data_IF_633837697444
#
_entry.id   IF_633837697444
#
_cell.length_a   1.000
_cell.length_b   1.000
_cell.length_c   1.000
_cell.angle_alpha   90.00
_cell.angle_beta   90.00
_cell.angle_gamma   90.00
#
_symmetry.space_group_name_H-M   'P 1'
#
loop_
_entity.id
_entity.type
_entity.pdbx_description
1 polymer ?
#
# COMPACT_ATOMS: atom_id res chain seq x y z
N UNK A 1 -13.74 43.72 23.99
CA UNK A 1 -13.76 42.23 24.13
C UNK A 1 -13.56 42.52 25.63
N UNK A 2 -14.40 41.44 26.70
CA UNK A 2 -14.18 41.76 28.35
C UNK A 2 -13.15 41.51 28.74
N UNK A 3 -11.82 41.90 29.76
CA UNK A 3 -10.59 41.28 30.33
C UNK A 3 -11.39 39.84 31.37
N UNK A 4 -10.86 39.04 31.27
CA UNK A 4 -11.20 37.93 31.95
C UNK A 4 -11.06 37.94 33.57
N UNK A 5 -9.27 39.34 33.85
CA UNK A 5 -8.91 39.17 34.73
C UNK A 5 -9.72 40.35 35.72
N UNK A 6 -10.24 41.52 35.27
CA UNK A 6 -10.71 42.50 36.18
C UNK A 6 -11.72 42.55 34.89
N UNK A 7 -12.50 42.15 34.06
CA UNK A 7 -13.75 42.25 33.63
C UNK A 7 -13.72 44.03 32.72
N UNK A 8 -13.14 44.90 33.12
CA UNK A 8 -12.88 46.07 31.75
C UNK A 8 -13.24 45.59 30.84
N UNK A 9 -13.66 46.48 29.61
CA UNK A 9 -14.13 46.95 28.53
C UNK A 9 -12.73 46.96 27.82
N UNK A 10 -11.93 46.20 26.71
CA UNK A 10 -11.31 46.76 25.88
C UNK A 10 -11.52 46.42 24.73
N UNK A 11 -10.81 47.72 23.79
CA UNK A 11 -11.25 48.47 22.58
C UNK A 11 -10.46 47.01 22.10
N UNK A 12 -11.05 46.72 20.20
CA UNK A 12 -9.68 46.06 19.74
C UNK A 12 -8.50 46.75 19.07
N UNK A 13 -7.39 46.17 19.53
CA UNK A 13 -5.72 46.46 19.38
C UNK A 13 -4.82 46.39 20.57
N UNK A 14 -5.23 46.11 21.36
CA UNK A 14 -4.55 46.21 22.51
C UNK A 14 -3.87 44.64 22.87
N UNK A 15 -2.72 44.60 23.23
CA UNK A 15 -2.44 43.60 23.68
C UNK A 15 -2.25 42.87 25.33
N UNK A 16 -2.65 43.62 25.90
CA UNK A 16 -2.83 43.70 27.18
C UNK A 16 -4.04 44.61 28.22
N UNK A 17 -4.38 44.46 28.91
CA UNK A 17 -5.82 45.00 29.64
C UNK A 17 -5.26 46.35 30.06
N UNK A 18 -5.13 47.37 29.87
CA UNK A 18 -4.94 48.75 30.51
C UNK A 18 -5.33 49.30 31.74
N UNK A 19 -6.20 48.31 32.51
CA UNK A 19 -6.89 49.00 33.55
C UNK A 19 -5.66 47.50 34.92
N UNK A 20 -5.55 46.33 34.36
CA UNK A 20 -4.83 45.26 35.51
C UNK A 20 -3.48 44.69 34.58
N UNK A 21 -2.95 45.17 33.47
CA UNK A 21 -1.87 44.99 32.99
C UNK A 21 -1.43 43.28 32.34
N UNK A 22 -3.10 42.88 32.82
CA UNK A 22 -3.17 41.11 31.99
C UNK A 22 -3.11 40.99 30.55
N UNK A 23 -2.43 40.16 30.28
CA UNK A 23 -1.79 39.58 28.73
C UNK A 23 -3.42 39.06 28.49
N UNK A 24 -3.39 39.85 26.93
CA UNK A 24 -4.82 38.63 26.30
C UNK A 24 -4.40 37.73 25.29
N UNK A 25 -5.09 36.71 25.80
CA UNK A 25 -4.71 35.52 25.16
C UNK A 25 -5.61 35.49 23.90
N UNK A 26 -5.19 35.73 22.48
CA UNK A 26 -6.04 35.58 21.69
C UNK A 26 -6.27 34.28 20.88
N UNK A 27 -5.24 33.43 21.07
CA UNK A 27 -5.29 31.77 20.62
C UNK A 27 -6.13 31.06 21.63
N UNK A 28 -6.73 30.28 21.39
CA UNK A 28 -7.48 29.11 22.64
C UNK A 28 -6.18 28.34 22.64
N UNK A 29 -5.97 28.22 24.31
CA UNK A 29 -5.13 27.01 24.27
C UNK A 29 -5.11 25.68 23.87
N UNK A 30 -4.31 24.86 23.14
CA UNK A 30 -4.18 23.89 22.34
C UNK A 30 -4.02 22.77 23.84
N UNK A 31 -5.20 22.22 24.17
CA UNK A 31 -5.18 21.21 25.79
C UNK A 31 -5.28 20.03 25.19
N UNK A 32 -3.61 19.27 25.07
CA UNK A 32 -2.89 18.10 24.65
C UNK A 32 -3.86 16.94 25.19
N UNK A 33 -4.17 17.23 26.20
CA UNK A 33 -5.01 16.15 27.04
C UNK A 33 -6.68 15.84 26.42
N UNK A 34 -7.13 17.03 25.87
CA UNK A 34 -8.48 16.83 25.14
C UNK A 34 -8.25 15.91 23.65
N UNK A 35 -6.93 15.93 23.11
CA UNK A 35 -6.67 15.84 21.86
C UNK A 35 -6.22 14.03 22.73
N UNK A 36 -5.32 13.48 23.49
CA UNK A 36 -5.86 12.10 23.69
C UNK A 36 -6.67 11.63 24.12
N UNK A 37 -7.38 12.14 24.83
CA UNK A 37 -9.26 11.58 25.27
C UNK A 37 -9.77 11.66 24.02
N UNK A 38 -9.88 12.67 23.56
CA UNK A 38 -11.04 12.61 22.00
C UNK A 38 -10.06 11.19 20.73
N UNK A 39 -9.03 11.11 20.90
CA UNK A 39 -8.04 9.70 20.53
C UNK A 39 -8.75 8.76 21.13
N UNK A 40 -8.88 8.40 22.64
CA UNK A 40 -8.83 7.33 23.17
C UNK A 40 -10.44 7.12 22.85
N UNK A 41 -11.18 8.03 22.64
CA UNK A 41 -12.52 8.12 22.33
C UNK A 41 -12.77 7.27 20.97
N UNK A 42 -11.97 7.57 20.04
CA UNK A 42 -11.81 7.10 18.34
C UNK A 42 -11.54 5.63 19.04
N UNK A 43 -10.32 5.48 19.32
CA UNK A 43 -9.64 4.04 19.89
C UNK A 43 -10.93 3.16 20.24
N UNK A 44 -11.56 3.43 20.99
CA UNK A 44 -12.49 2.78 22.02
C UNK A 44 -13.53 2.73 21.04
N UNK A 45 -13.77 3.85 20.52
CA UNK A 45 -14.98 3.53 19.39
C UNK A 45 -14.99 2.41 18.20
N UNK A 46 -13.31 2.22 18.14
CA UNK A 46 -13.50 1.53 16.89
C UNK A 46 -13.77 0.05 17.41
N UNK A 47 -12.43 -0.11 18.52
CA UNK A 47 -12.65 -1.36 19.20
C UNK A 47 -14.07 -1.94 19.65
N UNK A 48 -15.09 -1.00 20.13
CA UNK A 48 -16.56 -1.33 20.26
C UNK A 48 -17.25 -2.03 18.98
N UNK A 49 -16.77 -1.07 17.55
CA UNK A 49 -17.02 -2.09 16.62
C UNK A 49 -16.80 -3.21 15.81
N UNK A 50 -15.41 -3.90 16.59
CA UNK A 50 -14.60 -5.18 16.76
C UNK A 50 -15.16 -5.94 16.90
N UNK A 51 -15.14 -5.93 18.61
CA UNK A 51 -15.83 -6.40 19.29
C UNK A 51 -17.60 -7.00 19.52
N UNK A 52 -18.37 -7.05 18.60
CA UNK A 52 -19.46 -7.37 18.45
C UNK A 52 -20.13 -8.55 18.66
N UNK A 53 -19.21 -9.35 18.76
CA UNK A 53 -19.39 -10.68 18.78
C UNK A 53 -18.45 -11.25 19.89
N UNK A 54 -17.87 -10.53 20.23
CA UNK A 54 -17.03 -10.93 21.30
C UNK A 54 -17.78 -11.17 23.15
N UNK A 55 -18.91 -10.13 22.85
CA UNK A 55 -19.57 -9.64 23.96
C UNK A 55 -20.88 -10.77 24.35
N UNK A 56 -21.67 -11.83 23.69
CA UNK A 56 -22.35 -12.64 23.51
C UNK A 56 -23.51 -11.85 24.04
N UNK A 57 -23.64 -10.59 23.15
CA UNK A 57 -25.25 -10.04 23.18
C UNK A 57 -25.10 -9.32 21.68
N UNK A 58 -25.82 -9.90 21.02
CA UNK A 58 -26.53 -9.04 19.79
C UNK A 58 -27.24 -7.48 19.99
N UNK A 59 -26.77 -6.40 19.76
CA UNK A 59 -28.00 -5.16 20.08
C UNK A 59 -28.14 -4.91 18.48
N UNK A 60 -29.68 -4.74 18.78
CA UNK A 60 -30.70 -4.67 17.46
C UNK A 60 -29.84 -3.03 16.73
N UNK A 61 -30.04 -3.31 15.44
CA UNK A 61 -30.11 -1.79 14.80
C UNK A 61 -31.18 -1.20 14.58
N UNK A 62 -31.06 0.01 15.19
CA UNK A 62 -32.26 0.55 14.56
C UNK A 62 -32.53 0.76 13.48
N UNK A 63 -33.91 -0.08 12.43
CA UNK A 63 -34.20 0.46 11.27
C UNK A 63 -34.98 2.36 11.31
N UNK A 64 -34.64 2.93 10.25
CA UNK A 64 -34.96 4.02 9.83
C UNK A 64 -36.81 4.22 9.62
N UNK A 65 -37.40 5.00 11.02
CA UNK A 65 -38.65 5.07 10.80
C UNK A 65 -39.23 5.68 9.34
N UNK A 66 -40.02 4.81 8.62
CA UNK A 66 -40.94 5.12 7.91
C UNK A 66 -42.15 5.66 8.22
N UNK A 67 -42.61 7.30 8.24
CA UNK A 67 -43.38 7.94 8.71
C UNK A 67 -44.81 8.03 7.55
N UNK A 68 -45.49 6.84 8.13
CA UNK A 68 -46.65 6.79 7.24
C UNK A 68 -47.93 8.02 7.78
N UNK A 69 -48.00 8.64 7.03
CA UNK A 69 -49.24 9.78 7.32
C UNK A 69 -50.29 8.86 7.06
N UNK A 70 -50.74 9.81 8.29
CA UNK A 70 -52.47 9.29 8.80
C UNK A 70 -53.35 10.36 7.60
N UNK A 71 -54.07 9.53 6.92
CA UNK A 71 -55.20 9.98 5.87
C UNK A 71 -56.76 9.35 6.75
N UNK A 72 -56.98 10.52 7.28
CA UNK A 72 -58.17 10.28 8.26
C UNK A 72 -59.53 10.27 6.78
N UNK A 73 -59.70 9.11 6.28
CA UNK A 73 -61.74 9.51 6.00
C UNK A 73 -62.73 9.09 6.13
N UNK A 74 -63.01 9.53 6.76
CA UNK A 74 -64.43 9.68 8.13
C UNK A 74 -65.43 9.03 6.92
N UNK A 75 -65.35 7.43 7.16
CA UNK A 75 -67.13 6.68 6.51
C UNK A 75 -68.05 7.08 7.42
N UNK A 76 -69.03 7.42 6.88
CA UNK A 76 -70.19 7.26 7.63
C UNK A 76 -71.18 6.27 7.96
N UNK A 77 -71.65 5.64 8.56
CA UNK A 77 -72.11 4.29 8.40
C UNK A 77 -73.60 4.65 8.89
N UNK A 78 -74.42 4.24 7.46
CA UNK A 78 -76.04 4.27 8.24
C UNK A 78 -76.55 3.03 9.30
N UNK A 79 -76.71 3.22 10.21
CA UNK A 79 -77.71 2.48 11.18
C UNK A 79 -78.98 1.58 10.50
N UNK A 80 -78.95 0.47 10.08
CA UNK A 80 -80.11 -0.21 10.01
C UNK A 80 -80.21 -1.20 11.62
N UNK A 81 -81.16 -1.38 12.47
CA UNK A 81 -81.30 -2.29 13.37
C UNK A 81 -81.23 -3.72 13.07
N UNK A 82 -79.92 -4.23 13.70
CA UNK A 82 -79.85 -5.59 13.64
C UNK A 82 -80.50 -6.78 14.09
N UNK A 83 -81.33 -7.33 14.01
CA UNK A 83 -82.31 -8.27 14.25
C UNK A 83 -81.91 -9.66 15.41
N UNK A 84 -81.88 -9.07 16.78
CA UNK A 84 -81.08 -9.96 17.40
C UNK A 84 -81.44 -11.15 17.68
N UNK A 85 -81.18 -12.40 16.52
CA UNK A 85 -81.03 -13.89 17.18
C UNK A 85 -80.32 -14.60 17.86
N UNK A 86 -80.96 -14.75 19.43
CA UNK A 86 -79.68 -15.12 20.29
C UNK A 86 -79.01 -16.33 19.73
N UNK A 87 -79.22 -17.21 19.15
CA UNK A 87 -78.46 -18.38 18.33
C UNK A 87 -77.44 -17.85 17.32
N UNK A 88 -77.45 -16.99 16.70
CA UNK A 88 -76.47 -16.25 15.85
C UNK A 88 -75.51 -15.55 16.81
N UNK A 89 -75.83 -14.37 17.69
CA UNK A 89 -74.92 -14.52 18.25
C UNK A 89 -73.82 -15.35 19.10
N UNK A 90 -74.79 -16.81 19.66
CA UNK A 90 -73.86 -18.04 20.26
C UNK A 90 -72.87 -18.57 19.07
N UNK A 91 -73.05 -17.89 18.17
CA UNK A 91 -71.89 -18.98 17.12
C UNK A 91 -71.49 -18.07 16.66
N UNK A 92 -71.53 -16.68 16.13
CA UNK A 92 -70.30 -15.67 16.51
C UNK A 92 -69.43 -15.86 17.70
N UNK A 93 -69.73 -16.05 18.76
CA UNK A 93 -68.88 -15.67 20.14
C UNK A 93 -68.12 -17.19 19.87
N UNK A 94 -68.55 -18.11 19.32
CA UNK A 94 -67.41 -19.45 19.11
C UNK A 94 -67.25 -19.35 18.14
N UNK A 95 -67.09 -18.58 16.47
CA UNK A 95 -66.41 -18.82 16.19
C UNK A 95 -65.39 -17.96 16.43
N UNK A 96 -65.23 -16.52 16.91
CA UNK A 96 -64.29 -15.53 17.59
C UNK A 96 -63.03 -16.34 18.61
N UNK A 97 -63.73 -17.39 19.33
CA UNK A 97 -63.08 -17.90 20.56
C UNK A 97 -62.23 -18.47 19.75
N UNK A 98 -62.83 -19.64 18.32
CA UNK A 98 -61.87 -20.24 17.86
C UNK A 98 -60.50 -19.38 17.19
N UNK A 99 -61.23 -18.19 16.44
CA UNK A 99 -60.23 -17.51 15.87
C UNK A 99 -59.41 -16.85 16.90
N UNK A 100 -59.23 -16.53 18.17
CA UNK A 100 -58.61 -15.85 19.33
C UNK A 100 -57.90 -17.23 19.45
N UNK A 101 -58.11 -18.57 19.80
CA UNK A 101 -57.69 -19.62 19.53
C UNK A 101 -56.24 -19.94 19.01
N UNK A 102 -57.20 -20.12 17.93
CA UNK A 102 -56.06 -20.15 16.61
C UNK A 102 -55.37 -19.02 16.62
N UNK A 103 -54.85 -18.07 16.89
CA UNK A 103 -54.49 -16.70 16.76
C UNK A 103 -53.55 -16.86 17.98
N UNK A 104 -54.14 -17.27 19.06
CA UNK A 104 -53.18 -17.30 20.34
C UNK A 104 -51.93 -18.98 19.71
N UNK A 105 -51.97 -19.83 19.00
CA UNK A 105 -51.35 -20.43 18.72
C UNK A 105 -50.51 -20.23 17.72
N UNK A 106 -51.18 -19.37 16.69
CA UNK A 106 -50.33 -18.71 15.64
C UNK A 106 -49.43 -17.37 16.35
N UNK A 107 -49.61 -16.73 16.85
CA UNK A 107 -49.21 -15.20 17.30
C UNK A 107 -47.79 -15.69 17.97
N UNK A 108 -47.67 -16.91 18.87
CA UNK A 108 -46.12 -17.87 19.32
C UNK A 108 -44.84 -18.32 18.32
N UNK A 109 -46.02 -18.70 17.47
CA UNK A 109 -44.83 -19.28 15.64
C UNK A 109 -44.33 -18.32 15.15
N UNK A 110 -44.97 -17.23 15.09
CA UNK A 110 -44.52 -15.78 14.39
C UNK A 110 -43.29 -14.96 15.76
N UNK A 111 -43.55 -15.36 16.28
CA UNK A 111 -42.93 -14.05 17.62
C UNK A 111 -41.21 -14.93 17.62
N UNK A 112 -41.78 -16.43 17.61
CA UNK A 112 -40.02 -17.10 17.59
C UNK A 112 -39.03 -17.18 16.53
N UNK A 113 -39.32 -16.55 15.63
CA UNK A 113 -38.24 -16.85 14.07
C UNK A 113 -38.22 -15.54 13.82
N UNK A 114 -38.16 -14.31 14.53
CA UNK A 114 -38.11 -12.78 14.57
C UNK A 114 -36.38 -13.27 14.29
N UNK A 115 -35.68 -12.18 13.12
CA UNK A 115 -34.49 -12.16 12.84
C UNK A 115 -33.44 -11.79 14.43
N UNK A 116 -34.00 -10.96 15.11
CA UNK A 116 -33.21 -10.51 16.27
C UNK A 116 -32.92 -11.89 17.57
N UNK A 117 -34.14 -12.36 17.57
CA UNK A 117 -34.29 -13.75 18.36
C UNK A 117 -33.29 -15.32 17.61
N UNK A 118 -33.59 -15.41 16.70
CA UNK A 118 -32.57 -15.93 15.83
C UNK A 118 -31.16 -16.08 16.01
N UNK A 119 -30.47 -14.59 15.91
CA UNK A 119 -29.04 -13.84 16.39
C UNK A 119 -28.93 -14.30 17.33
N UNK A 120 -29.46 -14.21 18.79
CA UNK A 120 -29.36 -14.26 20.04
C UNK A 120 -28.79 -15.38 20.27
N UNK A 121 -29.91 -16.32 19.65
CA UNK A 121 -29.64 -17.88 20.14
C UNK A 121 -28.96 -18.74 19.04
N UNK A 122 -28.46 -17.84 17.93
CA UNK A 122 -27.13 -18.23 17.21
C UNK A 122 -25.71 -17.91 17.49
N UNK A 123 -25.66 -16.98 18.72
CA UNK A 123 -24.85 -16.02 19.26
C UNK A 123 -24.50 -17.23 20.31
N UNK A 124 -25.56 -17.27 21.33
CA UNK A 124 -25.30 -18.31 22.31
C UNK A 124 -25.13 -19.72 21.96
N UNK A 125 -25.57 -20.30 20.92
CA UNK A 125 -24.84 -21.41 20.43
C UNK A 125 -23.42 -21.30 19.99
N UNK A 126 -22.88 -20.57 19.71
CA UNK A 126 -21.51 -20.05 19.59
C UNK A 126 -21.12 -20.00 20.57
N UNK A 127 -21.53 -19.46 21.90
CA UNK A 127 -20.77 -19.43 22.97
C UNK A 127 -20.24 -20.15 23.72
N UNK A 128 -21.66 -21.02 23.50
CA UNK A 128 -21.44 -22.71 24.00
C UNK A 128 -20.27 -23.75 22.96
N UNK A 129 -19.93 -23.56 21.90
CA UNK A 129 -19.50 -24.36 21.26
C UNK A 129 -20.05 -25.47 20.92
N UNK A 130 -21.69 -25.02 20.38
CA UNK A 130 -22.41 -25.72 19.55
C UNK A 130 -22.59 -25.66 18.06
N UNK A 131 -21.45 -25.69 17.42
CA UNK A 131 -21.03 -25.10 15.93
C UNK A 131 -22.28 -25.71 15.25
N UNK A 132 -22.64 -26.67 15.38
CA UNK A 132 -24.17 -26.98 14.36
C UNK A 132 -25.32 -26.47 14.46
N UNK A 133 -25.63 -25.89 15.76
CA UNK A 133 -26.74 -25.63 16.17
C UNK A 133 -26.65 -24.12 16.01
N UNK A 134 -25.37 -23.71 16.25
CA UNK A 134 -25.37 -22.12 15.68
C UNK A 134 -25.88 -22.14 14.20
N UNK A 135 -24.85 -22.95 13.39
CA UNK A 135 -25.05 -22.88 11.89
C UNK A 135 -26.43 -22.70 12.03
N UNK A 136 -27.42 -23.99 12.21
CA UNK A 136 -28.87 -24.01 11.82
C UNK A 136 -29.43 -22.38 12.19
N UNK A 137 -29.49 -21.73 13.31
CA UNK A 137 -30.15 -20.51 13.79
C UNK A 137 -29.27 -19.33 12.28
N UNK A 138 -28.15 -19.55 12.20
CA UNK A 138 -27.61 -18.58 11.02
C UNK A 138 -28.31 -18.70 9.78
N UNK A 139 -28.56 -19.69 9.19
CA UNK A 139 -29.22 -20.40 8.17
C UNK A 139 -30.97 -19.80 8.11
N UNK A 140 -31.08 -20.28 9.42
CA UNK A 140 -32.81 -19.55 9.10
C UNK A 140 -32.79 -17.84 9.61
N UNK A 141 -31.59 -17.29 10.26
CA UNK A 141 -31.62 -16.10 10.13
C UNK A 141 -31.57 -15.28 8.59
N UNK A 142 -30.87 -15.97 7.88
CA UNK A 142 -29.89 -15.49 6.50
C UNK A 142 -31.38 -15.57 5.84
N UNK A 143 -32.37 -16.64 6.00
CA UNK A 143 -33.87 -16.81 5.34
C UNK A 143 -34.47 -15.36 5.48
N UNK A 144 -34.40 -15.01 6.60
CA UNK A 144 -35.31 -13.67 6.74
C UNK A 144 -34.20 -12.47 6.27
N UNK A 145 -32.92 -12.22 6.26
CA UNK A 145 -32.34 -11.42 5.66
C UNK A 145 -30.71 -11.25 5.87
N UNK A 146 -31.16 -12.13 4.06
CA UNK A 146 -29.87 -12.35 3.61
C UNK A 146 -28.51 -11.29 3.40
N UNK A 147 -28.93 -9.82 3.37
CA UNK A 147 -28.30 -8.77 3.24
C UNK A 147 -27.37 -7.87 4.54
N UNK A 148 -27.94 -8.70 5.73
CA UNK A 148 -26.71 -8.35 6.90
C UNK A 148 -25.57 -9.16 7.30
N UNK A 149 -24.79 -8.26 7.14
CA UNK A 149 -23.29 -8.67 7.45
C UNK A 149 -23.20 -9.11 8.24
N UNK A 150 -23.67 -9.27 9.82
CA UNK A 150 -23.89 -10.40 10.94
C UNK A 150 -23.78 -11.50 10.74
N UNK A 151 -25.23 -11.43 9.88
CA UNK A 151 -25.66 -13.10 9.09
C UNK A 151 -24.31 -13.74 8.41
N UNK A 152 -24.00 -12.89 7.63
CA UNK A 152 -23.43 -13.45 6.55
C UNK A 152 -21.82 -14.12 7.03
N UNK A 153 -21.21 -12.86 7.70
CA UNK A 153 -20.03 -13.20 8.56
C UNK A 153 -20.03 -14.29 9.42
N UNK A 154 -21.45 -13.97 10.24
CA UNK A 154 -21.40 -15.63 11.44
C UNK A 154 -21.74 -17.06 10.63
N UNK A 155 -22.01 -17.02 9.51
CA UNK A 155 -22.23 -18.15 8.80
C UNK A 155 -20.98 -18.78 8.30
N UNK A 156 -19.74 -17.57 7.79
CA UNK A 156 -18.64 -18.20 6.99
C UNK A 156 -17.90 -18.56 7.98
N UNK A 157 -18.17 -18.18 9.69
CA UNK A 157 -17.29 -18.76 10.57
C UNK A 157 -17.59 -19.46 11.25
N UNK A 158 -19.15 -19.94 11.21
CA UNK A 158 -19.83 -21.43 11.81
C UNK A 158 -18.98 -22.72 10.50
N UNK A 159 -19.74 -22.20 9.14
CA UNK A 159 -19.12 -23.30 8.53
C UNK A 159 -17.84 -23.42 8.13
N UNK A 160 -16.69 -22.78 8.43
CA UNK A 160 -15.43 -23.06 9.11
C UNK A 160 -15.23 -24.02 10.35
N UNK A 161 -16.11 -23.23 11.51
CA UNK A 161 -15.87 -24.56 12.78
C UNK A 161 -16.07 -25.77 11.96
N UNK A 162 -17.66 -25.79 11.38
CA UNK A 162 -17.81 -27.27 10.90
C UNK A 162 -17.29 -27.82 10.18
N UNK A 163 -16.15 -27.25 9.32
CA UNK A 163 -15.06 -27.93 8.61
C UNK A 163 -15.70 -27.70 7.04
N UNK A 164 -16.29 -27.34 6.72
CA UNK A 164 -17.19 -26.84 5.63
C UNK A 164 -16.26 -25.83 5.09
N UNK A 165 -15.49 -25.50 4.93
CA UNK A 165 -14.15 -24.87 4.25
C UNK A 165 -14.81 -23.69 2.94
N UNK A 166 -15.01 -25.16 1.90
CA UNK A 166 -16.14 -24.38 0.46
C UNK A 166 -16.68 -23.15 0.76
N UNK A 167 -17.84 -23.68 1.46
CA UNK A 167 -18.74 -22.76 1.99
C UNK A 167 -18.53 -21.13 2.90
N UNK A 168 -17.28 -21.42 3.78
CA UNK A 168 -16.78 -20.66 4.75
C UNK A 168 -16.34 -19.78 3.50
N UNK A 169 -15.48 -19.63 2.39
CA UNK A 169 -14.79 -19.36 1.82
C UNK A 169 -15.78 -18.46 1.54
N UNK A 170 -17.23 -18.95 0.51
CA UNK A 170 -18.12 -18.26 -0.15
C UNK A 170 -18.89 -17.22 1.07
N UNK A 171 -19.80 -17.28 2.03
CA UNK A 171 -19.88 -16.56 2.66
C UNK A 171 -19.02 -15.45 3.72
N UNK A 172 -18.11 -15.88 3.46
CA UNK A 172 -16.68 -14.80 4.18
C UNK A 172 -15.92 -13.63 2.78
N UNK A 173 -16.42 -14.55 2.37
CA UNK A 173 -16.03 -13.58 0.77
C UNK A 173 -16.94 -12.53 0.61
N UNK A 174 -17.93 -12.74 0.40
CA UNK A 174 -19.67 -11.93 0.67
C UNK A 174 -19.70 -11.29 1.70
N UNK A 175 -19.04 -11.42 2.91
CA UNK A 175 -19.09 -10.65 4.06
C UNK A 175 -17.73 -9.48 3.99
N UNK A 176 -16.69 -9.88 2.96
CA UNK A 176 -15.76 -9.16 2.74
C UNK A 176 -16.54 -8.03 1.49
N UNK A 177 -16.97 -8.68 0.75
CA UNK A 177 -17.83 -6.95 -0.19
C UNK A 177 -18.71 -6.51 0.32
N UNK A 178 -19.06 -6.71 1.80
CA UNK A 178 -19.93 -5.64 2.49
C UNK A 178 -19.22 -4.50 3.20
N UNK A 179 -18.01 -5.72 4.12
CA UNK A 179 -16.95 -4.41 5.28
C UNK A 179 -15.58 -4.83 4.27
N UNK A 180 -15.10 -4.04 2.96
CA UNK A 180 -13.79 -4.44 2.62
C UNK A 180 -12.94 -3.94 3.42
N UNK A 181 -12.52 -3.23 4.44
CA UNK A 181 -11.68 -2.89 5.44
C UNK A 181 -11.45 -3.18 7.02
N UNK A 182 -12.63 -4.42 7.20
CA UNK A 182 -12.88 -5.05 8.48
C UNK A 182 -11.47 -6.19 8.51
N UNK A 183 -10.79 -6.42 9.17
CA UNK A 183 -9.26 -7.19 9.70
C UNK A 183 -9.93 -8.34 9.89
N UNK A 184 -11.23 -9.21 10.85
CA UNK A 184 -11.52 -9.92 11.34
C UNK A 184 -12.12 -10.76 9.86
N UNK A 185 -12.68 -10.55 8.98
CA UNK A 185 -13.14 -10.90 7.98
C UNK A 185 -11.19 -11.32 7.18
N UNK A 186 -10.40 -10.43 6.86
CA UNK A 186 -9.51 -11.46 6.07
C UNK A 186 -8.58 -12.32 6.80
N UNK A 187 -8.46 -12.24 8.25
CA UNK A 187 -8.17 -12.98 9.06
C UNK A 187 -8.93 -14.28 9.15
N UNK A 188 -10.09 -14.40 9.55
CA UNK A 188 -10.92 -16.12 9.06
C UNK A 188 -10.75 -16.36 7.56
N UNK A 189 -10.40 -15.50 6.22
CA UNK A 189 -10.38 -15.96 4.75
C UNK A 189 -8.72 -16.64 5.11
N UNK A 190 -7.54 -16.24 5.53
CA UNK A 190 -6.12 -16.57 5.73
C UNK A 190 -6.33 -17.67 6.95
N UNK A 191 -7.78 -17.94 7.32
CA UNK A 191 -7.41 -19.48 8.06
C UNK A 191 -8.62 -20.52 7.09
N UNK A 192 -9.18 -19.92 6.69
CA UNK A 192 -9.86 -20.98 5.41
C UNK A 192 -8.85 -21.09 4.64
N UNK A 193 -8.21 -20.54 3.91
CA UNK A 193 -7.58 -20.55 2.55
C UNK A 193 -6.49 -21.40 3.14
N UNK A 194 -5.19 -21.39 4.27
CA UNK A 194 -4.61 -22.75 4.89
C UNK A 194 -5.11 -23.93 5.03
N UNK A 195 -6.33 -23.59 5.48
CA UNK A 195 -7.00 -25.46 5.65
C UNK A 195 -7.40 -25.69 4.15
N UNK A 196 -7.74 -24.93 3.39
CA UNK A 196 -7.49 -25.57 1.94
C UNK A 196 -6.22 -25.79 1.09
N UNK A 197 -5.24 -25.20 1.32
CA UNK A 197 -3.75 -25.24 1.01
C UNK A 197 -3.55 -24.08 -0.20
N UNK A 198 -4.97 -23.46 -0.10
CA UNK A 198 -4.63 -22.78 -1.57
C UNK A 198 -3.77 -21.44 -1.26
N UNK A 199 -3.05 -21.74 -1.73
CA UNK A 199 -1.74 -20.38 -1.95
C UNK A 199 -2.15 -18.86 -2.64
N UNK A 200 -2.61 -19.42 -3.64
CA UNK A 200 -3.11 -18.35 -4.69
C UNK A 200 -3.83 -17.72 -3.91
N UNK A 201 -4.95 -18.09 -3.64
CA UNK A 201 -6.12 -17.07 -2.90
C UNK A 201 -5.58 -16.52 -1.56
N UNK A 202 -4.92 -16.74 -1.32
CA UNK A 202 -3.73 -15.78 -0.03
C UNK A 202 -3.24 -15.00 -0.66
N UNK A 203 -2.47 -14.88 -1.38
CA UNK A 203 -1.53 -13.92 -2.32
C UNK A 203 -2.58 -13.12 -3.06
N UNK A 204 -3.72 -13.35 -3.89
CA UNK A 204 -4.52 -12.51 -3.90
C UNK A 204 -5.50 -11.67 -3.06
N UNK A 205 -5.26 -11.89 -2.00
CA UNK A 205 -6.43 -11.25 -0.42
C UNK A 205 -5.15 -10.53 0.29
N UNK A 206 -3.81 -10.99 -0.16
CA UNK A 206 -2.71 -10.12 0.37
C UNK A 206 -2.59 -8.75 -0.78
N UNK A 207 -2.85 -8.50 -2.26
CA UNK A 207 -2.56 -8.15 -3.22
C UNK A 207 -3.85 -7.30 -3.36
N UNK A 208 -4.89 -7.45 -2.81
CA UNK A 208 -6.13 -6.92 -2.83
C UNK A 208 -6.30 -6.14 -0.76
N UNK A 209 -5.19 -6.14 -0.30
CA UNK A 209 -5.00 -5.42 1.38
C UNK A 209 -5.68 -3.99 0.68
N UNK A 210 -6.24 -3.49 1.90
CA UNK A 210 -6.66 -1.97 1.37
C UNK A 210 -5.78 -1.04 2.32
N UNK A 211 -5.27 -1.61 3.60
CA UNK A 211 -4.31 -0.41 4.25
C UNK A 211 -3.10 -1.68 4.83
N UNK A 212 -2.07 -1.08 5.45
CA UNK A 212 -0.82 -1.82 5.88
C UNK A 212 -1.28 -2.68 7.40
N UNK A 213 -2.16 -2.37 7.81
CA UNK A 213 -2.85 -3.10 9.32
C UNK A 213 -3.13 -4.56 8.79
N UNK A 214 -4.09 -4.28 7.50
CA UNK A 214 -4.09 -5.64 6.95
C UNK A 214 -3.41 -6.40 6.09
N UNK A 215 -2.19 -5.64 5.36
CA UNK A 215 -1.27 -6.49 4.79
C UNK A 215 -0.38 -7.27 5.78
N UNK A 216 -0.35 -6.42 6.99
CA UNK A 216 0.56 -6.99 7.79
C UNK A 216 0.20 -8.33 8.47
N UNK A 217 -1.40 -8.67 8.50
CA UNK A 217 -1.96 -10.02 8.79
C UNK A 217 -0.73 -11.15 7.49
N UNK A 218 -0.48 -10.93 6.41
CA UNK A 218 0.20 -11.55 5.73
C UNK A 218 1.88 -11.83 5.83
N UNK A 219 2.85 -10.89 6.19
CA UNK A 219 4.11 -10.96 6.41
C UNK A 219 4.49 -12.18 6.31
N UNK A 220 3.85 -13.03 7.23
CA UNK A 220 4.41 -14.42 7.98
C UNK A 220 3.67 -15.59 6.69
N UNK A 221 3.37 -15.39 5.88
CA UNK A 221 2.65 -16.27 4.85
C UNK A 221 3.01 -15.73 3.28
N UNK A 222 3.03 -14.78 2.53
CA UNK A 222 3.39 -14.48 1.91
C UNK A 222 4.93 -13.96 1.29
N UNK A 223 5.33 -14.19 0.96
CA UNK A 223 6.75 -13.99 0.60
C UNK A 223 7.10 -13.13 -0.39
N UNK A 224 7.78 -11.91 -0.27
CA UNK A 224 7.35 -10.62 -1.11
C UNK A 224 9.10 -10.93 -1.48
N UNK A 225 8.83 -10.59 -2.90
CA UNK A 225 10.35 -10.87 -3.84
C UNK A 225 11.08 -9.65 -3.52
N UNK A 226 12.68 -9.39 -3.27
CA UNK A 226 13.41 -8.58 -3.21
C UNK A 226 13.20 -7.41 -4.56
N UNK A 227 12.96 -6.13 -4.31
CA UNK A 227 13.31 -4.90 -5.22
C UNK A 227 14.58 -4.31 -6.00
N UNK A 228 14.87 -4.39 -6.56
CA UNK A 228 16.60 -3.92 -7.16
C UNK A 228 16.22 -1.70 -7.22
N UNK A 229 17.43 -1.26 -6.61
CA UNK A 229 17.00 -0.02 -6.70
C UNK A 229 17.51 0.53 -8.04
N UNK A 230 18.08 -0.44 -8.85
CA UNK A 230 18.24 0.59 -9.93
C UNK A 230 17.55 -0.75 -11.64
N UNK A 231 16.90 -0.65 -12.71
CA UNK A 231 16.82 -1.49 -13.52
C UNK A 231 17.54 -1.98 -14.15
N UNK A 232 17.51 -3.50 -14.75
CA UNK A 232 18.51 -3.88 -15.58
C UNK A 232 18.55 -3.18 -16.76
N UNK A 233 20.04 -2.80 -17.43
CA UNK A 233 20.52 -2.24 -18.63
C UNK A 233 21.50 -1.83 -18.99
N UNK A 234 21.76 -1.08 -19.64
CA UNK A 234 23.80 -1.16 -20.14
C UNK A 234 23.78 0.54 -19.35
N UNK A 235 25.36 1.00 -18.22
CA UNK A 235 25.60 1.81 -17.82
C UNK A 235 27.26 2.50 -18.04
N UNK A 236 27.42 3.66 -18.18
CA UNK A 236 28.92 3.75 -18.87
C UNK A 236 29.00 3.87 -17.46
N UNK A 237 28.85 4.03 -16.36
CA UNK A 237 29.62 4.48 -14.92
C UNK A 237 29.07 3.01 -14.08
N UNK A 238 30.28 2.98 -12.89
CA UNK A 238 30.07 1.75 -12.13
C UNK A 238 28.39 1.70 -11.47
N UNK A 239 27.66 0.90 -11.21
CA UNK A 239 26.44 0.70 -10.55
C UNK A 239 26.81 0.45 -8.97
N UNK A 240 25.93 1.08 -8.20
CA UNK A 240 26.29 0.62 -6.47
C UNK A 240 24.88 0.04 -6.42
N UNK A 241 24.65 -0.98 -6.09
CA UNK A 241 22.95 -1.39 -6.43
C UNK A 241 22.35 -2.00 -5.50
N UNK A 242 21.63 -1.31 -4.79
CA UNK A 242 20.77 -1.60 -3.13
C UNK A 242 19.61 -3.16 -3.29
N UNK A 243 18.97 -3.53 -2.57
CA UNK A 243 18.62 -4.36 -2.66
C UNK A 243 17.33 -4.44 -1.57
N UNK A 244 15.89 -3.84 -1.41
CA UNK A 244 15.41 -3.69 -0.72
C UNK A 244 13.85 -4.87 -0.81
N UNK A 245 13.67 -5.21 0.11
CA UNK A 245 12.20 -6.10 0.63
C UNK A 245 11.25 -5.59 1.69
N UNK A 246 9.84 -5.45 1.30
CA UNK A 246 8.93 -5.21 2.45
C UNK A 246 9.13 -6.34 3.66
N UNK A 247 9.41 -6.19 4.93
CA UNK A 247 9.61 -6.43 6.29
C UNK A 247 10.47 -6.88 6.49
N UNK A 248 11.15 -7.53 7.21
CA UNK A 248 12.38 -8.03 8.06
C UNK A 248 12.70 -9.45 7.62
N UNK A 249 12.51 -9.54 6.44
CA UNK A 249 12.92 -10.92 4.90
C UNK A 249 14.65 -10.50 5.06
N UNK A 250 15.30 -11.70 4.71
CA UNK A 250 16.24 -11.49 4.64
C UNK A 250 16.79 -11.74 3.29
N UNK A 251 17.40 -10.86 2.30
CA UNK A 251 17.54 -10.85 1.47
C UNK A 251 18.94 -11.77 0.74
N UNK A 252 18.97 -12.60 -0.31
CA UNK A 252 19.75 -13.62 -0.61
C UNK A 252 20.30 -12.98 -2.34
N UNK A 253 21.34 -12.88 -2.47
CA UNK A 253 21.70 -12.89 -3.95
C UNK A 253 22.93 -13.54 -4.56
N UNK A 254 22.43 -13.36 -5.75
CA UNK A 254 24.14 -13.78 -7.16
C UNK A 254 24.33 -13.19 -7.69
N UNK A 255 25.87 -12.80 -8.26
CA UNK A 255 25.92 -11.98 -9.61
C UNK A 255 26.36 -13.07 -10.54
N UNK A 256 26.36 -14.13 -10.47
CA UNK A 256 26.57 -15.25 -11.62
C UNK A 256 25.74 -16.31 -12.08
N UNK A 257 24.41 -15.48 -11.90
CA UNK A 257 23.06 -15.55 -13.02
C UNK A 257 22.67 -17.59 -12.09
N UNK A 258 23.34 -17.82 -11.45
CA UNK A 258 22.94 -19.08 -10.12
C UNK A 258 21.77 -18.31 -9.21
N UNK A 259 21.07 -20.09 -8.81
CA UNK A 259 20.20 -19.50 -8.10
C UNK A 259 20.17 -19.50 -6.76
N UNK A 260 19.90 -17.89 -5.93
CA UNK A 260 20.47 -17.22 -4.44
C UNK A 260 19.83 -18.54 -3.52
N UNK A 261 18.47 -19.44 -4.11
CA UNK A 261 18.48 -20.39 -3.01
C UNK A 261 18.98 -21.42 -2.46
N UNK A 262 20.69 -21.52 -3.04
CA UNK A 262 21.16 -22.68 -3.30
C UNK A 262 23.19 -22.25 -3.02
N UNK A 263 23.19 -21.01 -3.53
CA UNK A 263 24.17 -20.49 -3.96
C UNK A 263 24.35 -19.04 -3.33
N UNK A 264 23.49 -18.36 -3.06
CA UNK A 264 23.26 -16.99 -2.53
C UNK A 264 24.30 -16.54 -1.45
N UNK A 265 24.81 -15.33 -1.80
CA UNK A 265 25.39 -14.29 -0.24
C UNK A 265 23.66 -13.68 0.45
N UNK A 266 24.18 -13.61 1.50
CA UNK A 266 23.46 -12.94 2.34
C UNK A 266 23.75 -11.45 2.09
N UNK A 267 22.46 -10.58 1.87
CA UNK A 267 22.66 -8.79 1.43
C UNK A 267 22.76 -8.52 2.67
N UNK A 268 24.27 -7.45 2.67
CA UNK A 268 24.39 -6.71 4.33
C UNK A 268 24.84 -5.34 3.52
N UNK A 269 25.53 -5.20 2.21
CA UNK A 269 26.18 -3.83 1.57
C UNK A 269 25.75 -3.82 0.34
N UNK A 270 25.67 -2.93 -0.57
CA UNK A 270 25.24 -2.87 -1.60
C UNK A 270 26.04 -3.45 -2.34
N UNK A 271 25.32 -3.78 -3.60
CA UNK A 271 26.33 -4.65 -4.62
C UNK A 271 27.21 -3.97 -5.53
N UNK A 272 28.36 -4.03 -5.59
CA UNK A 272 29.34 -2.58 -6.73
C UNK A 272 29.72 -3.40 -8.32
N UNK A 273 28.62 -3.17 -8.70
CA UNK A 273 29.08 -3.47 -10.30
C UNK A 273 30.03 -2.63 -10.95
N UNK A 274 31.03 -3.11 -11.77
CA UNK A 274 32.24 -2.79 -12.62
C UNK A 274 31.97 -3.42 -14.20
N UNK A 275 32.65 -2.77 -14.85
CA UNK A 275 32.68 -3.52 -16.37
C UNK A 275 32.67 -4.68 -16.21
N UNK A 276 32.07 -5.18 -17.82
CA UNK A 276 31.40 -5.98 -17.80
C UNK A 276 29.75 -6.24 -17.68
N UNK A 277 29.67 -7.24 -18.02
CA UNK A 277 27.98 -8.10 -17.97
C UNK A 277 27.97 -8.64 -17.17
N UNK A 278 26.99 -8.75 -15.84
CA UNK A 278 26.92 -9.42 -14.80
C UNK A 278 25.21 -9.44 -14.57
N UNK A 279 24.74 -10.68 -14.63
CA UNK A 279 23.47 -10.93 -13.87
C UNK A 279 22.90 -11.14 -12.11
N UNK A 280 22.49 -10.11 -11.93
CA UNK A 280 22.19 -10.12 -10.61
C UNK A 280 20.64 -10.93 -10.52
N UNK A 281 20.93 -11.97 -9.59
CA UNK A 281 19.81 -12.78 -8.89
C UNK A 281 19.38 -12.05 -7.47
N UNK A 282 18.21 -12.19 -6.86
CA UNK A 282 17.86 -11.99 -5.77
C UNK A 282 16.38 -12.87 -5.36
N UNK A 283 16.41 -12.94 -3.99
CA UNK A 283 15.35 -14.09 -3.09
C UNK A 283 15.45 -13.62 -1.79
N UNK A 284 14.10 -13.29 -1.27
CA UNK A 284 14.02 -12.86 -0.01
C UNK A 284 13.41 -14.31 0.58
N UNK A 285 14.02 -14.73 2.19
CA UNK A 285 13.83 -15.71 2.63
C UNK A 285 13.11 -14.48 4.31
N UNK A 286 12.01 -15.41 4.56
CA UNK A 286 11.38 -15.12 5.60
C UNK A 286 11.73 -15.46 7.45
N UNK A 287 11.34 -15.06 8.02
CA UNK A 287 11.87 -15.74 9.42
C UNK A 287 11.08 -17.49 9.58
N UNK A 288 10.14 -17.53 8.67
CA UNK A 288 9.65 -19.30 8.68
C UNK A 288 11.12 -20.18 7.68
N UNK A 289 11.75 -19.17 6.96
CA UNK A 289 12.59 -20.36 5.95
C UNK A 289 11.83 -20.63 4.53
N UNK A 290 11.14 -19.72 4.39
CA UNK A 290 10.44 -20.23 3.13
C UNK A 290 10.83 -18.77 1.72
N UNK A 291 11.42 -19.39 1.06
CA UNK A 291 12.19 -18.29 -0.02
C UNK A 291 10.90 -17.52 -1.09
N UNK A 292 10.94 -16.61 -1.33
CA UNK A 292 10.07 -16.04 -2.43
C UNK A 292 10.65 -16.05 -3.82
N UNK A 293 9.30 -15.36 -4.42
CA UNK A 293 9.89 -15.40 -6.37
C UNK A 293 11.46 -15.31 -6.56
N UNK A 294 12.38 -15.55 -7.35
CA UNK A 294 13.33 -15.37 -7.89
C UNK A 294 13.69 -13.95 -8.74
N UNK A 295 14.02 -12.94 -8.08
CA UNK A 295 14.08 -12.25 -9.23
C UNK A 295 15.27 -11.38 -9.77
N UNK A 296 15.17 -11.33 -11.05
CA UNK A 296 16.84 -11.47 -11.83
C UNK A 296 16.51 -9.93 -13.17
N UNK A 297 17.51 -9.67 -12.85
CA UNK A 297 18.13 -8.33 -13.63
C UNK A 297 19.79 -8.72 -14.50
N UNK A 298 19.99 -7.85 -15.35
CA UNK A 298 21.13 -7.99 -16.09
C UNK A 298 21.48 -6.24 -16.38
N UNK A 299 22.65 -6.17 -15.97
CA UNK A 299 24.04 -5.19 -16.00
C UNK A 299 24.44 -5.14 -16.90
N UNK A 300 24.82 -4.29 -17.71
CA UNK A 300 26.00 -4.08 -18.63
C UNK A 300 26.76 -2.94 -18.49
N UNK A 301 28.02 -2.86 -17.97
CA UNK A 301 28.52 -1.62 -18.10
C UNK A 301 29.84 -1.69 -19.09
N UNK A 302 29.81 -0.25 -19.67
CA UNK A 302 30.90 -0.72 -20.70
C UNK A 302 31.74 0.87 -20.55
N UNK A 303 32.90 0.71 -20.23
CA UNK A 303 33.75 1.73 -20.20
C UNK A 303 33.18 2.80 -22.10
N UNK A 304 34.04 4.18 -21.50
CA UNK A 304 33.79 5.13 -21.96
C UNK A 304 34.94 5.09 -22.67
N UNK A 305 34.93 4.94 -24.40
CA UNK A 305 36.35 5.27 -25.20
C UNK A 305 36.25 6.03 -26.24
N UNK A 306 37.05 7.34 -25.23
CA UNK A 306 36.97 8.50 -26.97
C UNK A 306 37.89 7.73 -28.00
N UNK A 307 37.45 8.63 -29.21
CA UNK A 307 38.24 8.97 -30.56
C UNK A 307 39.84 9.01 -30.21
N UNK A 308 40.44 9.07 -31.37
CA UNK A 308 41.82 10.08 -31.58
C UNK A 308 41.75 11.27 -32.23
N UNK A 309 42.71 12.32 -31.93
CA UNK A 309 42.39 13.06 -31.87
C UNK A 309 42.51 13.59 -33.35
N UNK A 310 41.63 14.70 -33.88
CA UNK A 310 42.01 14.89 -35.08
C UNK A 310 42.56 16.16 -35.34
N UNK A 311 44.00 15.90 -36.24
CA UNK A 311 44.97 17.60 -36.16
C UNK A 311 45.13 17.53 -37.37
N UNK A 312 44.74 19.74 -37.65
CA UNK A 312 44.64 19.19 -39.62
C UNK A 312 45.82 21.08 -38.88
N UNK A 313 46.47 20.61 -40.23
CA UNK A 313 47.01 20.22 -41.19
C UNK A 313 47.88 18.53 -40.70
N UNK A 314 47.87 17.27 -41.20
CA UNK A 314 48.58 16.04 -40.98
C UNK A 314 49.57 16.81 -40.76
N UNK A 315 50.76 16.08 -39.96
CA UNK A 315 52.17 15.92 -39.86
C UNK A 315 53.18 16.37 -41.17
N UNK A 316 53.77 17.16 -41.46
CA UNK A 316 54.70 17.60 -42.54
C UNK A 316 55.80 18.59 -42.86
N UNK A 317 56.37 18.76 -43.61
CA UNK A 317 57.52 19.91 -43.83
C UNK A 317 56.51 21.01 -44.47
N UNK A 318 56.50 22.23 -43.75
CA UNK A 318 56.24 23.75 -44.48
C UNK A 318 57.01 24.18 -44.26
N UNK A 319 57.14 24.98 -45.95
CA UNK A 319 57.90 26.06 -46.01
C UNK A 319 57.24 27.82 -45.87
N UNK A 320 55.94 27.67 -45.72
CA UNK A 320 55.23 28.61 -45.11
C UNK A 320 54.47 28.89 -43.80
N UNK A 321 54.23 29.94 -42.96
CA UNK A 321 53.72 29.60 -41.76
C UNK A 321 52.24 29.10 -41.66
N UNK A 322 51.99 28.25 -40.76
CA UNK A 322 50.81 27.08 -41.19
C UNK A 322 50.24 27.29 -39.48
N UNK A 323 49.12 27.38 -39.26
CA UNK A 323 48.10 27.60 -38.25
C UNK A 323 47.61 25.63 -37.63
N UNK A 324 48.10 25.05 -36.55
CA UNK A 324 47.58 23.42 -36.33
C UNK A 324 46.22 24.20 -35.48
N UNK A 325 44.96 23.10 -36.08
CA UNK A 325 43.76 23.19 -35.27
C UNK A 325 43.58 21.72 -34.95
N UNK A 326 42.71 21.29 -33.62
CA UNK A 326 42.67 20.76 -33.02
C UNK A 326 41.19 20.32 -32.92
N UNK A 327 40.47 19.07 -33.22
CA UNK A 327 39.12 18.94 -33.65
C UNK A 327 38.69 18.29 -32.17
N UNK A 328 38.29 19.05 -31.25
CA UNK A 328 37.58 18.70 -29.66
C UNK A 328 36.00 18.10 -30.01
N UNK A 329 35.81 17.13 -30.00
CA UNK A 329 34.40 16.51 -29.42
C UNK A 329 33.74 17.63 -28.24
N UNK A 330 32.35 17.53 -28.74
CA UNK A 330 31.18 18.71 -27.71
C UNK A 330 31.89 17.82 -25.86
N UNK A 331 31.77 18.67 -24.80
CA UNK A 331 31.66 18.19 -23.39
C UNK A 331 33.21 17.53 -23.63
N UNK A 332 34.67 17.77 -23.96
CA UNK A 332 35.38 17.29 -23.64
C UNK A 332 36.73 18.40 -24.45
N UNK A 333 38.15 17.87 -23.36
CA UNK A 333 39.20 19.25 -23.68
C UNK A 333 40.17 18.65 -24.53
N UNK A 334 40.99 18.81 -24.88
CA UNK A 334 42.52 19.20 -25.78
C UNK A 334 43.13 19.47 -24.96
N UNK A 335 44.89 18.89 -24.70
CA UNK A 335 45.87 18.96 -23.87
C UNK A 335 47.05 18.31 -25.47
N UNK A 336 48.04 19.33 -25.57
CA UNK A 336 48.97 18.91 -26.41
C UNK A 336 50.54 19.58 -25.69
N UNK A 337 51.49 18.68 -26.41
CA UNK A 337 53.13 19.03 -26.07
C UNK A 337 53.54 19.11 -27.34
N UNK A 338 54.30 19.81 -27.50
CA UNK A 338 55.82 19.94 -28.67
C UNK A 338 56.89 19.23 -28.83
N UNK A 339 57.27 18.57 -27.55
CA UNK A 339 58.71 17.76 -27.38
C UNK A 339 58.15 16.29 -27.50
N UNK A 340 56.75 15.88 -27.91
CA UNK A 340 56.17 14.20 -28.19
C UNK A 340 55.93 14.15 -26.76
N UNK A 341 55.89 14.33 -25.47
CA UNK A 341 55.97 13.60 -24.49
C UNK A 341 54.37 13.67 -24.42
N UNK A 342 54.20 12.67 -23.25
CA UNK A 342 52.50 12.59 -23.26
C UNK A 342 51.80 13.69 -22.61
N UNK A 343 50.64 14.52 -23.27
CA UNK A 343 50.24 15.23 -22.27
C UNK A 343 49.31 15.61 -21.20
N UNK A 344 48.28 14.00 -20.91
CA UNK A 344 48.08 13.69 -20.00
C UNK A 344 47.90 14.42 -18.56
N UNK A 345 49.09 14.58 -18.26
CA UNK A 345 49.89 15.27 -16.77
C UNK A 345 50.30 16.33 -17.41
N UNK A 346 50.25 17.81 -17.04
CA UNK A 346 51.11 18.88 -17.38
C UNK A 346 51.06 19.45 -18.81
N UNK A 347 50.08 18.78 -19.86
CA UNK A 347 50.16 19.27 -20.93
C UNK A 347 50.04 20.62 -21.34
N UNK A 348 49.81 21.42 -22.20
CA UNK A 348 49.07 23.24 -22.75
C UNK A 348 47.37 22.41 -23.09
N UNK A 349 47.03 23.33 -22.20
CA UNK A 349 45.70 23.06 -22.91
C UNK A 349 44.93 23.86 -24.37
N UNK A 350 44.67 23.47 -25.01
CA UNK A 350 44.14 23.86 -26.13
C UNK A 350 42.95 24.79 -26.68
N UNK A 351 43.36 26.03 -26.71
CA UNK A 351 42.19 26.84 -26.80
C UNK A 351 41.39 26.97 -28.08
N UNK A 352 42.60 27.70 -28.44
CA UNK A 352 42.90 28.47 -30.30
C UNK A 352 43.97 27.76 -31.26
N UNK A 353 43.54 27.66 -32.34
CA UNK A 353 44.79 27.40 -33.29
C UNK A 353 45.95 27.96 -33.15
N UNK A 354 47.02 27.58 -33.14
CA UNK A 354 48.36 27.68 -32.64
C UNK A 354 49.03 27.54 -34.52
N UNK A 355 50.12 28.46 -34.65
CA UNK A 355 51.03 28.61 -35.54
C UNK A 355 52.37 27.35 -35.19
N UNK A 356 52.56 26.47 -36.43
CA UNK A 356 53.63 25.69 -36.10
C UNK A 356 54.85 26.39 -35.82
N UNK A 357 56.13 25.73 -34.79
CA UNK A 357 57.19 26.68 -34.35
C UNK A 357 57.81 25.99 -35.49
N UNK A 358 59.09 27.01 -35.61
CA UNK A 358 60.17 27.39 -36.82
C UNK A 358 60.99 25.65 -36.43
N UNK A 359 62.04 25.07 -36.87
CA UNK A 359 62.19 23.90 -36.91
C UNK A 359 61.43 22.69 -36.87
N UNK A 360 62.30 21.65 -36.35
CA UNK A 360 61.20 20.26 -36.20
C UNK A 360 60.70 20.28 -34.40
N UNK A 361 58.88 19.62 -34.16
CA UNK A 361 58.38 19.70 -33.51
C UNK A 361 57.80 18.31 -33.03
N UNK A 362 57.66 17.71 -32.27
CA UNK A 362 57.39 16.54 -32.21
C UNK A 362 55.71 16.86 -31.63
N UNK A 363 54.17 17.26 -31.92
CA UNK A 363 53.55 17.38 -31.72
C UNK A 363 52.36 16.40 -30.76
N UNK A 364 52.44 16.46 -29.84
CA UNK A 364 51.47 15.16 -28.97
C UNK A 364 50.04 15.90 -28.91
N UNK A 365 48.72 15.16 -29.19
CA UNK A 365 47.51 15.65 -28.46
C UNK A 365 46.82 14.62 -27.88
N UNK A 366 46.15 14.67 -26.89
CA UNK A 366 45.07 13.82 -26.22
C UNK A 366 43.93 14.77 -25.83
N UNK A 367 42.81 13.94 -25.93
CA UNK A 367 41.54 14.73 -25.41
C UNK A 367 40.98 13.62 -24.24
N UNK A 368 40.59 14.62 -23.25
CA UNK A 368 40.01 14.60 -22.53
C UNK A 368 38.27 14.84 -22.27
N UNK A 369 37.47 13.71 -21.20
CA UNK A 369 36.43 14.33 -21.48
C UNK A 369 35.96 14.69 -19.63
N UNK A 370 35.32 15.31 -19.55
CA UNK A 370 34.68 15.78 -17.81
C UNK A 370 34.60 14.45 -16.87
N UNK A 371 34.91 13.04 -17.34
CA UNK A 371 34.64 12.46 -16.23
C UNK A 371 35.73 11.91 -16.20
N UNK A 372 36.86 12.40 -16.67
CA UNK A 372 38.59 12.33 -16.98
C UNK A 372 39.11 11.16 -17.82
N UNK A 373 37.98 10.43 -18.82
CA UNK A 373 38.69 9.20 -19.27
C UNK A 373 39.56 9.99 -20.43
N UNK A 374 40.48 9.14 -21.09
CA UNK A 374 41.19 9.77 -22.26
C UNK A 374 41.08 9.13 -23.31
N UNK A 375 41.51 9.59 -24.41
CA UNK A 375 41.37 9.34 -25.84
C UNK A 375 42.66 8.50 -25.95
N UNK A 376 43.08 7.73 -27.47
CA UNK A 376 44.27 7.64 -27.77
C UNK A 376 45.05 8.58 -28.16
N UNK A 377 46.66 8.94 -28.01
CA UNK A 377 47.55 9.95 -28.35
C UNK A 377 47.98 10.10 -30.15
N UNK A 378 47.02 11.08 -30.08
CA UNK A 378 48.06 11.53 -31.41
C UNK A 378 49.27 12.07 -31.46
N UNK A 379 49.72 11.88 -32.39
CA UNK A 379 51.46 11.82 -32.49
C UNK A 379 51.96 11.92 -33.94
N UNK A 380 52.76 13.46 -34.43
CA UNK A 380 52.87 14.06 -35.17
C UNK A 380 53.91 14.45 -35.24
N UNK A 381 55.04 14.56 -36.40
CA UNK A 381 56.38 15.26 -36.77
C UNK A 381 55.96 16.63 -37.57
N UNK A 382 56.09 17.46 -36.90
CA UNK A 382 55.99 18.90 -37.89
C UNK A 382 57.06 19.85 -38.03
N UNK A 383 57.35 19.96 -38.98
CA UNK A 383 58.65 20.58 -39.97
C UNK A 383 58.51 22.55 -40.23
N UNK A 384 59.11 23.25 -40.04
CA UNK A 384 58.77 24.57 -40.86
C UNK A 384 60.25 25.11 -40.81
N UNK A 385 60.42 25.28 -41.96
CA UNK A 385 61.52 25.85 -42.22
C UNK A 385 61.16 26.68 -43.51
N UNK A 386 61.54 28.23 -42.95
CA UNK A 386 60.91 29.64 -43.42
C UNK A 386 61.64 29.81 -44.67
#
# INVERSE_FOLDING_TARGET
MKCKNCGAEIESGYVYCPSCGESIQLVPNYNVLEEELLFKVVEDKDKQKDDRFATGVYKPVAKPQTTTKNDKNHVTCDSNPIIRNKDFLKKIVAFLIIVIFGMMVIIPYFGSHSYDTLMNKAVEAEANEQYAKALGFYEDAYDIDNSSFEVIYGLGRMYYQVKEYDKAEEFLSLALEIEPKNKNIYSALIECYKKLDDSESIRALYESAPNDDIAALFNDIVTVAPEFSEPGGEYEDMVMLELSVSNDNQIFYTTNGKNPTTSGKLFTKPIKLTEGTTEVKAVALNSKGEYSDVVSEVYTIKAVTLSMPIVTPEPATFNEQVSISIAVPMGCEAYYSWDGTNPVDGGIRYTDPFPVLNGASVLTVVIKDSKGNVSPLFRGEYIYTP
#
